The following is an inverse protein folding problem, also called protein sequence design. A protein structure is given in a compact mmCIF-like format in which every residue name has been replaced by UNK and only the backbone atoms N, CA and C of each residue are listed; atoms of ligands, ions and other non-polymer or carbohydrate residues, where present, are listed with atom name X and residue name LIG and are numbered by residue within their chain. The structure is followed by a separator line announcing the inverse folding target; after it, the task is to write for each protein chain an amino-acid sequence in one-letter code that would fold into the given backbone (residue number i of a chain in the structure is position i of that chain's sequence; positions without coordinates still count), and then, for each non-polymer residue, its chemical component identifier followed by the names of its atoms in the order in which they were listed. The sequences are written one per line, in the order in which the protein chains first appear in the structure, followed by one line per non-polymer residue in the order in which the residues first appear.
data_IF_197822351564
#
_entry.id   IF_197822351564
#
_cell.length_a   1.000
_cell.length_b   1.000
_cell.length_c   1.000
_cell.angle_alpha   90.00
_cell.angle_beta   90.00
_cell.angle_gamma   90.00
#
_symmetry.space_group_name_H-M   'P 1'
#
loop_
_entity.id
_entity.type
_entity.pdbx_description
1 polymer ?
#
# COMPACT_ATOMS: atom_id res chain seq x y z
N UNK A 1 -26.15 9.55 18.58
CA UNK A 1 -25.13 8.96 17.48
C UNK A 1 -25.76 8.06 16.01
N UNK A 2 -27.16 7.92 16.11
CA UNK A 2 -27.64 7.27 15.26
C UNK A 2 -28.19 8.33 14.23
N UNK A 3 -28.29 9.29 13.73
CA UNK A 3 -28.49 10.75 13.41
C UNK A 3 -27.49 10.32 11.98
N UNK A 4 -26.48 10.16 12.25
CA UNK A 4 -25.02 10.83 11.72
C UNK A 4 -24.90 9.82 10.35
N UNK A 5 -24.94 8.58 10.72
CA UNK A 5 -24.88 7.31 9.79
C UNK A 5 -26.48 7.38 8.81
N UNK A 6 -27.41 7.73 9.38
CA UNK A 6 -28.28 7.75 8.63
C UNK A 6 -28.36 9.10 7.30
N UNK A 7 -28.12 10.09 7.78
CA UNK A 7 -27.73 11.07 6.76
C UNK A 7 -25.82 10.69 5.86
N UNK A 8 -25.27 9.88 6.36
CA UNK A 8 -24.37 9.44 5.00
C UNK A 8 -25.14 8.61 3.90
N UNK A 9 -25.50 7.37 4.66
CA UNK A 9 -26.46 6.71 3.93
C UNK A 9 -27.30 7.20 3.01
N UNK A 10 -28.40 8.06 3.30
CA UNK A 10 -29.14 8.43 2.70
C UNK A 10 -28.22 9.89 1.27
N UNK A 11 -27.14 9.90 1.72
CA UNK A 11 -26.16 11.21 0.20
C UNK A 11 -26.13 9.91 -0.36
N UNK A 12 -25.23 8.54 0.11
CA UNK A 12 -24.79 7.67 -0.54
C UNK A 12 -25.73 7.31 -1.76
N UNK A 13 -26.93 7.42 -0.95
CA UNK A 13 -28.27 6.84 -2.07
C UNK A 13 -28.58 7.45 -2.75
N UNK A 14 -29.12 9.03 -2.75
CA UNK A 14 -28.86 10.19 -3.20
C UNK A 14 -28.15 10.04 -4.62
N UNK A 15 -27.03 10.15 -4.23
CA UNK A 15 -25.67 9.98 -5.67
C UNK A 15 -26.13 8.76 -6.52
N UNK A 16 -26.10 7.72 -5.83
CA UNK A 16 -26.60 6.27 -6.41
C UNK A 16 -27.69 6.43 -7.24
N UNK A 17 -28.90 6.76 -6.98
CA UNK A 17 -30.04 7.65 -7.41
C UNK A 17 -30.07 8.36 -8.71
N UNK A 18 -28.99 9.38 -8.55
CA UNK A 18 -28.75 10.05 -9.34
C UNK A 18 -28.04 9.78 -10.41
N UNK A 19 -26.93 9.29 -10.39
CA UNK A 19 -26.10 8.48 -11.37
C UNK A 19 -26.64 7.23 -12.16
N UNK A 20 -28.03 6.27 -11.30
CA UNK A 20 -29.22 5.40 -12.25
C UNK A 20 -30.20 6.61 -13.31
N UNK A 21 -30.80 7.88 -12.75
CA UNK A 21 -31.19 9.11 -13.73
C UNK A 21 -29.94 9.26 -14.61
N UNK A 22 -28.57 9.58 -14.69
CA UNK A 22 -28.49 10.13 -15.40
C UNK A 22 -27.40 9.30 -16.49
N UNK A 23 -27.55 7.74 -16.34
CA UNK A 23 -27.09 6.74 -17.26
C UNK A 23 -28.04 5.43 -17.52
N UNK A 24 -27.92 4.85 -17.97
CA UNK A 24 -28.58 3.74 -18.66
C UNK A 24 -27.87 3.08 -18.01
N UNK A 25 -28.09 1.41 -17.95
CA UNK A 25 -27.26 0.37 -17.39
C UNK A 25 -26.69 -0.25 -18.80
N UNK A 26 -26.88 -0.23 -20.32
CA UNK A 26 -26.31 -0.22 -21.49
C UNK A 26 -25.53 0.54 -21.89
N UNK A 27 -25.43 1.90 -21.23
CA UNK A 27 -24.38 3.10 -21.34
C UNK A 27 -23.36 2.60 -20.30
N UNK A 28 -23.31 2.42 -19.31
CA UNK A 28 -22.85 1.62 -18.04
C UNK A 28 -21.74 0.76 -18.86
N UNK A 29 -22.34 -0.39 -19.06
CA UNK A 29 -22.04 -1.88 -19.72
C UNK A 29 -20.69 -1.01 -20.71
N UNK A 30 -20.91 -0.39 -21.31
CA UNK A 30 -20.08 -0.22 -22.77
C UNK A 30 -19.11 0.78 -22.00
N UNK A 31 -19.52 1.71 -21.70
CA UNK A 31 -17.89 2.38 -20.70
C UNK A 31 -17.03 1.22 -19.73
N UNK A 32 -17.85 0.53 -18.91
CA UNK A 32 -16.99 -0.44 -18.24
C UNK A 32 -16.18 -1.70 -19.44
N UNK A 33 -16.54 -1.79 -20.30
CA UNK A 33 -16.44 -2.62 -21.49
C UNK A 33 -15.39 -2.34 -22.19
N UNK A 34 -14.87 -0.97 -22.06
CA UNK A 34 -13.63 -0.55 -22.52
C UNK A 34 -12.48 -0.67 -22.90
N UNK A 35 -11.69 -1.01 -23.65
CA UNK A 35 -10.43 -0.87 -23.82
C UNK A 35 -9.64 -0.79 -23.63
N UNK A 36 -8.75 -1.00 -22.46
CA UNK A 36 -7.96 0.50 -21.60
C UNK A 36 -6.65 -0.12 -22.72
N UNK A 37 -5.93 -0.82 -23.62
CA UNK A 37 -4.82 -0.82 -24.44
C UNK A 37 -4.84 0.72 -25.51
N UNK A 38 -6.27 0.57 -26.10
CA UNK A 38 -6.90 1.53 -26.74
C UNK A 38 -6.89 2.92 -26.10
N UNK A 39 -7.65 2.53 -25.11
CA UNK A 39 -7.88 3.72 -24.43
C UNK A 39 -6.49 4.81 -23.99
N UNK A 40 -5.16 4.14 -23.28
CA UNK A 40 -4.24 4.67 -22.57
C UNK A 40 -3.35 4.73 -23.99
N UNK A 41 -3.35 4.29 -25.56
CA UNK A 41 -2.97 4.67 -26.91
C UNK A 41 -3.40 5.82 -27.36
N UNK A 42 -4.68 6.18 -27.17
CA UNK A 42 -5.49 7.22 -27.02
C UNK A 42 -5.07 8.72 -26.23
N UNK A 43 -4.83 8.63 -25.26
CA UNK A 43 -4.74 9.20 -24.09
C UNK A 43 -3.02 9.48 -23.97
N UNK A 44 -2.13 9.12 -25.56
CA UNK A 44 -0.46 9.41 -25.54
C UNK A 44 0.45 8.22 -25.24
N UNK A 45 -0.37 7.47 -24.36
CA UNK A 45 0.64 6.16 -23.54
C UNK A 45 1.32 5.48 -24.92
N UNK A 46 2.57 4.96 -24.48
CA UNK A 46 3.14 3.88 -25.16
C UNK A 46 2.76 2.48 -24.61
N UNK A 47 1.97 1.70 -24.88
CA UNK A 47 1.43 0.37 -24.16
C UNK A 47 2.79 -0.50 -24.90
N UNK A 48 3.03 -1.80 -23.64
CA UNK A 48 4.17 -2.33 -23.92
C UNK A 48 3.34 -3.69 -23.27
N UNK A 49 3.77 -5.32 -23.66
CA UNK A 49 3.39 -6.14 -23.04
C UNK A 49 4.39 -6.60 -22.16
N UNK A 50 3.76 -6.82 -20.65
CA UNK A 50 5.20 -7.55 -20.18
C UNK A 50 4.54 -9.19 -19.65
N UNK A 51 5.22 -9.86 -19.93
CA UNK A 51 4.71 -11.21 -19.72
C UNK A 51 3.08 -11.61 -20.22
N UNK A 52 2.32 -11.70 -19.41
CA UNK A 52 0.31 -12.10 -19.52
C UNK A 52 -0.23 -10.34 -19.37
N UNK A 53 0.73 -9.16 -19.01
CA UNK A 53 -0.20 -8.40 -18.55
C UNK A 53 0.72 -7.35 -19.88
N UNK A 54 0.04 -6.05 -19.52
CA UNK A 54 0.21 -5.00 -20.62
C UNK A 54 0.70 -4.06 -19.47
N UNK A 55 1.82 -2.89 -19.90
CA UNK A 55 2.28 -1.47 -18.76
C UNK A 55 2.59 -0.81 -20.31
N UNK A 56 2.74 0.74 -19.53
CA UNK A 56 3.27 1.57 -20.53
C UNK A 56 4.70 2.05 -20.16
N UNK A 57 5.36 2.72 -21.16
CA UNK A 57 6.90 3.11 -21.51
C UNK A 57 7.03 4.14 -20.00
N UNK A 58 6.28 4.99 -19.80
CA UNK A 58 5.86 5.72 -18.85
C UNK A 58 5.61 5.46 -17.10
N UNK A 59 5.08 4.30 -17.10
CA UNK A 59 4.74 4.04 -16.05
C UNK A 59 4.96 2.45 -15.80
N UNK A 60 6.10 2.17 -15.13
CA UNK A 60 6.60 0.54 -15.30
C UNK A 60 5.62 -0.14 -13.87
N UNK A 61 5.13 0.79 -13.04
CA UNK A 61 4.45 0.04 -12.26
C UNK A 61 3.19 -0.36 -12.36
N UNK A 62 2.64 0.39 -13.48
CA UNK A 62 1.15 0.22 -13.81
C UNK A 62 1.06 -1.56 -14.54
N UNK A 63 -0.35 -2.10 -14.87
CA UNK A 63 -0.38 -3.34 -14.88
C UNK A 63 -1.84 -3.59 -15.71
N UNK A 64 -2.09 -3.89 -16.71
CA UNK A 64 -3.37 -4.26 -17.01
C UNK A 64 -3.23 -5.55 -17.44
N UNK A 65 -5.06 -6.12 -16.78
CA UNK A 65 -5.09 -7.70 -16.98
C UNK A 65 -6.04 -7.42 -17.91
N UNK A 66 -6.68 -8.25 -18.79
CA UNK A 66 -7.53 -8.79 -19.65
C UNK A 66 -8.48 -7.35 -20.63
N UNK A 67 -7.41 -6.54 -20.68
CA UNK A 67 -7.65 -5.74 -21.58
C UNK A 67 -8.41 -4.36 -21.02
N UNK A 68 -9.30 -4.90 -19.16
CA UNK A 68 -10.31 -4.59 -18.91
C UNK A 68 -9.81 -3.57 -16.96
N UNK A 69 -8.90 -4.21 -16.63
CA UNK A 69 -8.94 -3.75 -15.66
C UNK A 69 -7.03 -3.52 -15.60
N UNK A 70 -7.08 -2.49 -14.82
CA UNK A 70 -5.82 -2.00 -14.50
C UNK A 70 -5.56 -1.96 -13.02
N UNK A 71 -4.19 -2.11 -12.69
CA UNK A 71 -3.28 -1.56 -11.03
C UNK A 71 -2.09 -0.50 -11.41
N UNK A 72 -1.55 0.07 -10.58
CA UNK A 72 -0.72 0.68 -10.52
C UNK A 72 0.41 0.30 -9.38
N UNK A 73 1.10 0.04 -9.09
CA UNK A 73 1.72 -0.99 -7.76
C UNK A 73 2.15 -0.16 -7.03
N UNK A 74 2.83 1.18 -7.88
CA UNK A 74 3.59 2.29 -7.34
C UNK A 74 2.90 3.63 -6.23
N UNK A 75 1.46 3.09 -6.41
CA UNK A 75 0.09 4.00 -5.85
C UNK A 75 -0.44 3.39 -5.34
N UNK A 76 -0.67 1.92 -5.22
CA UNK A 76 -1.71 1.34 -4.62
C UNK A 76 -2.83 1.49 -5.40
N UNK A 77 -3.14 1.59 -6.24
CA UNK A 77 -4.76 2.17 -6.95
C UNK A 77 -4.77 1.12 -8.31
N UNK A 78 -6.02 1.25 -8.49
CA UNK A 78 -6.62 0.71 -9.63
C UNK A 78 -8.01 0.55 -9.73
N UNK A 79 -8.74 -0.40 -10.94
CA UNK A 79 -9.62 -0.58 -11.12
C UNK A 79 -10.34 -0.88 -12.69
N UNK A 80 -11.15 -0.35 -13.07
CA UNK A 80 -12.06 -0.18 -14.36
C UNK A 80 -11.43 1.01 -15.37
N UNK A 81 -12.28 1.30 -16.37
CA UNK A 81 -11.89 2.28 -17.74
C UNK A 81 -12.32 3.53 -16.76
N UNK A 82 -13.68 3.61 -15.75
CA UNK A 82 -14.27 4.70 -15.33
C UNK A 82 -12.70 5.34 -14.35
N UNK A 83 -12.51 4.53 -13.52
CA UNK A 83 -11.23 4.63 -12.81
C UNK A 83 -10.06 5.51 -13.37
N UNK A 84 -9.52 4.29 -14.16
CA UNK A 84 -8.78 5.12 -14.78
C UNK A 84 -8.81 6.43 -15.35
N UNK A 85 -9.81 6.79 -16.45
CA UNK A 85 -9.97 8.40 -16.64
C UNK A 85 -10.56 9.56 -15.15
N UNK A 86 -10.83 8.83 -14.27
CA UNK A 86 -10.99 9.23 -13.24
C UNK A 86 -9.51 9.84 -12.52
N UNK A 87 -8.49 8.83 -12.40
CA UNK A 87 -7.50 8.99 -11.83
C UNK A 87 -5.93 9.66 -12.81
N UNK A 88 -6.63 9.57 -13.93
CA UNK A 88 -5.27 10.02 -15.22
C UNK A 88 -6.01 11.25 -16.06
N UNK A 89 -6.97 11.43 -15.86
CA UNK A 89 -7.71 12.56 -16.48
C UNK A 89 -8.13 13.53 -15.87
N UNK A 90 -8.05 13.17 -14.26
CA UNK A 90 -8.93 14.28 -13.13
C UNK A 90 -10.35 14.57 -13.41
N UNK A 91 -10.77 13.19 -14.27
CA UNK A 91 -12.52 13.76 -14.05
C UNK A 91 -13.76 13.04 -13.32
N UNK A 92 -14.40 14.27 -12.78
CA UNK A 92 -15.37 13.11 -11.93
C UNK A 92 -15.92 12.16 -12.64
N UNK A 93 -16.57 11.28 -11.60
CA UNK A 93 -17.19 10.40 -12.26
C UNK A 93 -18.35 10.41 -13.31
N UNK A 94 -19.19 11.49 -13.41
CA UNK A 94 -19.91 11.72 -15.02
C UNK A 94 -19.68 12.23 -16.05
N UNK A 95 -18.46 13.19 -15.58
CA UNK A 95 -17.48 13.26 -16.94
C UNK A 95 -16.40 12.18 -17.79
N UNK A 96 -15.87 11.52 -16.41
CA UNK A 96 -15.23 9.99 -17.10
C UNK A 96 -16.19 8.96 -17.94
N UNK A 97 -17.63 8.72 -16.92
CA UNK A 97 -18.72 7.99 -17.82
C UNK A 97 -18.88 8.65 -19.37
N UNK A 98 -19.13 9.84 -19.72
CA UNK A 98 -19.40 11.10 -20.64
C UNK A 98 -18.08 10.96 -21.97
N UNK A 99 -16.68 10.69 -21.11
CA UNK A 99 -15.69 10.54 -21.39
C UNK A 99 -15.42 9.42 -22.15
N UNK A 100 -15.65 8.33 -21.81
CA UNK A 100 -15.99 6.73 -22.37
C UNK A 100 -16.73 6.52 -23.32
N UNK A 101 -18.12 6.80 -23.41
CA UNK A 101 -19.17 6.76 -24.16
C UNK A 101 -18.79 7.63 -25.21
N UNK A 102 -18.03 8.75 -25.50
CA UNK A 102 -17.66 9.54 -26.76
C UNK A 102 -16.55 9.06 -27.59
N UNK A 103 -15.46 8.17 -26.25
CA UNK A 103 -14.63 7.34 -27.09
C UNK A 103 -15.12 6.18 -27.51
N UNK A 104 -16.15 5.29 -27.24
CA UNK A 104 -16.62 4.36 -27.61
C UNK A 104 -17.75 4.99 -28.84
N UNK A 105 -17.79 6.21 -29.47
CA UNK A 105 -18.55 6.42 -30.69
C UNK A 105 -19.98 6.59 -30.55
N UNK A 106 -20.52 7.06 -29.20
CA UNK A 106 -21.95 7.27 -28.62
C UNK A 106 -21.60 8.29 -27.95
N UNK A 107 -20.88 9.28 -28.42
CA UNK A 107 -21.05 10.60 -28.04
C UNK A 107 -22.92 11.24 -27.79
N UNK A 108 -23.16 12.07 -26.91
CA UNK A 108 -24.33 12.50 -26.72
C UNK A 108 -24.31 13.97 -27.55
N UNK A 109 -24.99 14.75 -28.18
CA UNK A 109 -25.00 16.20 -28.61
C UNK A 109 -24.64 16.98 -27.52
N UNK A 110 -23.27 17.21 -27.26
CA UNK A 110 -22.78 18.13 -26.64
C UNK A 110 -21.70 18.93 -27.15
N UNK A 111 -21.93 20.40 -27.17
CA UNK A 111 -20.15 20.38 -27.58
C UNK A 111 -18.93 20.20 -26.91
N UNK A 112 -18.27 18.84 -26.98
CA UNK A 112 -17.20 18.67 -26.00
C UNK A 112 -15.82 19.78 -26.71
N UNK A 113 -15.67 20.82 -25.91
CA UNK A 113 -14.64 21.68 -25.93
C UNK A 113 -13.63 20.65 -25.67
N UNK A 114 -12.63 19.85 -26.84
CA UNK A 114 -11.71 19.40 -26.13
C UNK A 114 -10.56 20.50 -26.00
N UNK A 115 -10.54 20.76 -24.48
CA UNK A 115 -9.31 21.14 -23.96
C UNK A 115 -8.49 20.16 -23.33
N UNK A 116 -7.37 20.09 -24.31
CA UNK A 116 -5.75 19.52 -24.52
C UNK A 116 -5.41 20.87 -23.62
N UNK A 117 -5.94 20.56 -21.94
CA UNK A 117 -4.84 20.61 -20.68
C UNK A 117 -4.06 19.53 -20.38
N UNK A 118 -3.06 19.24 -21.42
CA UNK A 118 -1.70 18.44 -20.16
C UNK A 118 -2.03 19.32 -18.41
N UNK A 119 -2.83 18.43 -17.95
CA UNK A 119 -2.97 19.14 -16.74
C UNK A 119 -1.35 18.82 -16.13
N UNK A 120 -0.59 20.03 -16.38
CA UNK A 120 0.60 19.48 -15.51
C UNK A 120 0.46 19.05 -14.18
N UNK A 121 1.56 17.92 -13.94
CA UNK A 121 1.27 17.55 -12.68
C UNK A 121 0.75 18.49 -11.27
N UNK A 122 -0.62 18.32 -11.06
CA UNK A 122 -0.76 18.74 -9.51
C UNK A 122 0.35 18.05 -8.29
N UNK A 123 1.11 19.15 -8.29
CA UNK A 123 2.10 19.06 -7.54
C UNK A 123 1.73 17.73 -6.53
N UNK A 124 2.44 16.56 -6.12
CA UNK A 124 1.86 15.94 -4.95
C UNK A 124 1.32 16.17 -3.98
N UNK A 125 0.47 15.95 -3.21
CA UNK A 125 -0.01 16.44 -1.77
C UNK A 125 0.94 16.33 -1.40
N UNK A 126 1.37 17.59 -0.38
CA UNK A 126 2.18 17.48 0.25
C UNK A 126 2.30 16.62 1.64
N UNK A 127 3.37 15.53 1.82
CA UNK A 127 3.36 14.42 2.74
C UNK A 127 2.44 14.85 4.04
N UNK A 128 1.78 14.59 4.93
CA UNK A 128 1.44 15.25 6.04
C UNK A 128 1.40 14.05 7.02
N UNK A 129 2.23 13.82 8.05
CA UNK A 129 1.49 12.40 9.22
C UNK A 129 0.20 13.11 9.74
N UNK A 130 -0.44 11.93 9.81
CA UNK A 130 -1.53 11.75 10.30
C UNK A 130 -1.79 12.48 12.09
N UNK A 131 -2.34 13.51 12.78
CA UNK A 131 -2.50 14.11 13.62
C UNK A 131 -2.23 12.98 14.78
N UNK A 132 -1.87 13.15 15.67
CA UNK A 132 -1.23 11.75 16.63
C UNK A 132 -2.48 12.18 17.94
N UNK A 133 -3.16 11.03 18.45
CA UNK A 133 -3.88 11.25 19.61
C UNK A 133 -3.09 11.79 21.04
N UNK A 134 -3.85 12.14 21.72
CA UNK A 134 -3.66 12.08 23.06
C UNK A 134 -3.00 11.78 23.71
N UNK A 135 -2.90 9.87 23.35
CA UNK A 135 -2.65 8.62 24.42
C UNK A 135 -2.53 7.90 23.22
N UNK A 136 -1.72 6.71 23.27
CA UNK A 136 -2.01 5.54 22.63
C UNK A 136 -2.28 4.19 23.08
N UNK A 137 -3.19 4.15 23.73
CA UNK A 137 -3.60 3.43 24.76
C UNK A 137 -4.53 2.02 23.96
N UNK A 138 -5.21 2.62 22.55
CA UNK A 138 -5.97 1.54 21.90
C UNK A 138 -4.93 0.74 20.58
N UNK A 139 -3.65 1.61 20.19
CA UNK A 139 -2.79 1.06 19.68
C UNK A 139 -1.79 0.00 20.69
N UNK A 140 -1.42 0.48 21.75
CA UNK A 140 -0.74 -0.58 22.39
C UNK A 140 -1.60 -1.90 23.23
N UNK A 141 -2.93 -1.64 23.04
CA UNK A 141 -3.73 -2.69 23.13
C UNK A 141 -4.16 -4.04 22.01
N UNK A 142 -4.16 -3.15 20.71
CA UNK A 142 -4.41 -3.86 19.66
C UNK A 142 -3.33 -4.40 19.35
N UNK A 143 -2.30 -4.00 19.30
CA UNK A 143 -0.54 -4.53 19.19
C UNK A 143 -0.36 -5.99 20.48
N UNK A 144 -1.00 -5.65 21.46
CA UNK A 144 -0.54 -6.84 22.89
C UNK A 144 -1.53 -7.82 22.20
N UNK A 145 -2.81 -7.23 21.90
CA UNK A 145 -3.82 -8.70 21.31
C UNK A 145 -3.10 -9.58 20.38
N UNK A 146 -2.22 -9.11 19.67
CA UNK A 146 -1.76 -9.91 18.10
C UNK A 146 -0.31 -10.12 18.42
N UNK A 147 -0.25 -10.42 20.39
CA UNK A 147 0.86 -11.18 20.70
C UNK A 147 2.33 -10.08 21.07
N UNK A 148 2.53 -9.38 20.49
CA UNK A 148 3.68 -7.89 20.49
C UNK A 148 4.35 -8.03 21.68
N UNK A 149 5.29 -7.92 21.99
CA UNK A 149 5.86 -7.63 23.69
C UNK A 149 5.47 -6.42 24.32
N UNK A 150 5.53 -5.91 25.11
CA UNK A 150 5.06 -4.70 25.57
C UNK A 150 6.49 -3.92 25.46
N UNK A 151 7.74 -4.22 25.21
CA UNK A 151 9.53 -3.88 25.12
C UNK A 151 9.27 -3.31 23.88
N UNK A 152 8.92 -4.13 22.95
CA UNK A 152 9.04 -3.77 21.49
C UNK A 152 7.86 -2.41 21.27
N UNK A 153 6.79 -2.79 21.83
CA UNK A 153 5.64 -1.44 21.04
C UNK A 153 6.37 -0.68 22.14
N UNK A 154 6.57 -0.05 22.96
CA UNK A 154 7.46 0.99 24.04
C UNK A 154 8.22 1.65 23.38
N UNK A 155 9.28 0.69 22.62
CA UNK A 155 10.13 1.10 22.09
C UNK A 155 9.85 1.95 21.00
N UNK A 156 9.44 1.54 19.95
CA UNK A 156 8.97 2.14 18.89
C UNK A 156 8.30 3.55 18.80
N UNK A 157 7.09 3.00 20.08
CA UNK A 157 6.29 4.77 20.86
C UNK A 157 7.45 5.63 20.84
N UNK A 158 8.12 5.39 22.09
CA UNK A 158 9.11 6.03 22.61
C UNK A 158 10.31 6.87 21.33
N UNK A 159 10.84 6.47 20.64
CA UNK A 159 11.16 6.57 19.21
C UNK A 159 10.41 7.68 18.19
N UNK A 160 8.97 7.60 18.14
CA UNK A 160 7.93 8.22 17.55
C UNK A 160 7.79 7.25 16.33
N UNK A 161 8.35 6.40 16.21
CA UNK A 161 7.93 5.29 14.99
C UNK A 161 6.78 5.20 15.32
N UNK A 162 6.22 4.90 15.93
CA UNK A 162 4.71 4.21 15.99
C UNK A 162 3.69 5.28 16.96
N UNK A 163 2.34 5.57 16.34
CA UNK A 163 1.56 6.00 17.59
C UNK A 163 -0.12 6.29 16.98
N UNK A 164 -0.67 6.26 17.80
CA UNK A 164 -2.21 6.16 17.20
C UNK A 164 -2.71 7.44 17.06
N UNK A 165 -3.43 7.46 15.66
CA UNK A 165 -3.86 8.52 14.98
C UNK A 165 -5.19 9.63 15.78
N UNK A 166 -5.30 10.58 16.00
CA UNK A 166 -6.38 10.92 16.24
C UNK A 166 -7.76 11.04 15.63
N UNK A 167 -7.93 10.83 14.67
CA UNK A 167 -9.23 10.80 13.85
C UNK A 167 -10.12 9.33 14.01
N UNK A 168 -9.43 8.79 13.45
CA UNK A 168 -9.51 6.91 13.19
C UNK A 168 -9.34 6.25 14.07
N UNK A 169 -8.17 6.21 15.19
CA UNK A 169 -7.68 5.60 16.32
C UNK A 169 -6.89 4.30 15.41
N UNK A 170 -5.91 4.52 14.04
CA UNK A 170 -5.32 3.94 13.75
C UNK A 170 -3.83 3.52 13.95
N UNK A 171 -3.01 2.60 13.66
CA UNK A 171 -2.12 2.77 13.95
C UNK A 171 -1.24 3.37 13.08
N UNK A 172 -0.10 4.61 13.22
CA UNK A 172 0.66 5.10 12.13
C UNK A 172 2.06 4.39 12.29
N UNK A 173 2.76 3.87 11.77
CA UNK A 173 3.67 3.30 11.31
C UNK A 173 4.94 4.33 10.65
N UNK A 174 5.87 5.05 11.08
CA UNK A 174 6.64 6.23 10.35
C UNK A 174 7.44 6.01 9.95
N UNK A 175 7.93 5.86 8.69
CA UNK A 175 9.19 5.79 8.23
C UNK A 175 9.95 7.32 7.84
N UNK A 176 11.59 7.28 8.51
CA UNK A 176 11.75 8.52 8.19
C UNK A 176 13.06 8.28 7.50
N UNK A 177 13.49 9.42 6.90
CA UNK A 177 14.81 9.21 5.70
C UNK A 177 15.84 9.63 6.30
N UNK A 178 17.37 9.66 6.54
CA UNK A 178 18.39 9.45 7.13
C UNK A 178 18.82 11.08 7.64
N UNK A 179 18.38 12.66 7.32
CA UNK A 179 17.68 13.66 7.86
C UNK A 179 17.01 13.32 9.56
N UNK A 180 16.07 12.13 9.45
CA UNK A 180 14.94 11.77 10.70
C UNK A 180 14.08 12.59 10.07
N UNK A 181 13.91 12.98 9.18
CA UNK A 181 12.33 13.33 8.55
C UNK A 181 11.31 12.34 7.97
N UNK A 182 10.03 12.51 8.42
CA UNK A 182 9.12 11.84 8.31
C UNK A 182 8.77 11.72 6.93
N UNK A 183 8.89 10.71 6.31
CA UNK A 183 8.93 10.95 4.51
C UNK A 183 7.01 9.50 4.65
N UNK A 184 7.13 8.83 5.10
CA UNK A 184 6.03 7.79 4.70
C UNK A 184 5.29 7.41 6.39
N UNK A 185 4.32 6.81 5.92
CA UNK A 185 3.28 6.73 7.01
C UNK A 185 2.68 5.67 6.50
N UNK A 186 2.67 4.30 7.15
CA UNK A 186 1.43 2.91 7.15
C UNK A 186 0.55 3.35 8.22
N UNK A 187 -0.65 2.82 7.83
CA UNK A 187 -1.60 3.19 8.36
C UNK A 187 -2.33 1.44 8.97
N UNK A 188 -2.46 0.85 10.27
CA UNK A 188 -3.44 -0.09 9.92
C UNK A 188 -4.73 0.15 11.59
N UNK A 189 -5.72 0.25 11.13
CA UNK A 189 -6.95 0.12 12.03
C UNK A 189 -6.87 -1.19 12.94
N UNK A 190 -7.49 -0.24 14.09
CA UNK A 190 -7.44 -0.87 15.51
C UNK A 190 -8.55 -1.46 15.35
N UNK A 191 -10.10 -1.69 14.87
CA UNK A 191 -11.31 -2.19 14.92
C UNK A 191 -11.06 -3.30 13.82
N UNK A 192 -11.94 -4.57 14.28
CA UNK A 192 -11.58 -5.54 13.81
C UNK A 192 -12.75 -6.38 13.52
N UNK A 193 -14.20 -5.15 14.22
CA UNK A 193 -15.36 -5.64 14.40
C UNK A 193 -16.09 -6.15 12.99
N UNK A 194 -16.02 -6.18 11.89
CA UNK A 194 -16.71 -6.53 10.91
C UNK A 194 -16.09 -6.64 9.67
N UNK A 195 -15.00 -7.48 9.52
CA UNK A 195 -13.88 -8.06 8.92
C UNK A 195 -12.22 -7.45 8.99
N UNK A 196 -11.59 -7.59 8.04
CA UNK A 196 -10.19 -7.47 8.16
C UNK A 196 -10.02 -5.31 8.33
N UNK A 197 -9.16 -5.45 9.22
CA UNK A 197 -8.97 -3.99 9.89
C UNK A 197 -8.13 -2.99 8.57
N UNK A 198 -8.90 -1.76 8.84
CA UNK A 198 -8.24 -0.81 7.28
C UNK A 198 -6.42 -0.91 7.38
N UNK A 199 -5.82 -0.74 6.32
CA UNK A 199 -4.59 -0.95 5.98
C UNK A 199 -4.72 -0.10 4.24
N UNK A 200 -3.19 1.17 4.87
CA UNK A 200 -3.28 1.94 4.16
C UNK A 200 -2.36 2.64 4.04
N UNK A 201 -2.00 3.77 3.37
CA UNK A 201 -0.52 4.65 3.91
C UNK A 201 -1.33 6.05 4.02
N UNK A 202 -0.40 7.23 4.63
CA UNK A 202 -0.85 8.00 4.32
C UNK A 202 -0.65 8.84 3.49
N UNK A 203 -1.90 9.69 2.84
CA UNK A 203 -1.45 10.64 1.46
C UNK A 203 -0.18 11.21 1.54
N UNK A 204 0.86 11.12 0.11
CA UNK A 204 1.84 11.90 -0.18
C UNK A 204 3.07 10.87 0.59
N UNK A 205 2.47 9.98 1.27
CA UNK A 205 3.83 9.01 1.72
C UNK A 205 4.38 8.37 0.33
N UNK A 206 5.84 8.77 0.45
CA UNK A 206 7.05 8.36 -0.13
C UNK A 206 7.18 6.85 0.42
N UNK A 207 7.03 5.45 -0.90
CA UNK A 207 7.25 4.64 -0.82
C UNK A 207 8.73 3.56 -0.84
N UNK A 208 9.49 4.98 -1.27
CA UNK A 208 10.93 4.21 -1.06
C UNK A 208 11.64 4.78 0.71
N UNK A 209 10.74 5.09 1.31
CA UNK A 209 11.04 5.49 2.71
C UNK A 209 9.94 4.34 3.65
N UNK A 210 10.85 2.87 4.28
CA UNK A 210 9.92 2.10 5.09
C UNK A 210 9.98 2.53 6.15
N UNK A 211 9.27 1.42 7.00
CA UNK A 211 9.55 1.42 8.64
C UNK A 211 10.40 0.49 8.46
N UNK A 212 11.41 1.48 9.79
CA UNK A 212 12.94 0.89 9.77
C UNK A 212 13.71 0.93 11.21
N UNK A 213 14.30 0.13 11.69
CA UNK A 213 14.94 0.44 13.40
C UNK A 213 15.60 1.41 13.10
N UNK A 214 16.45 1.53 13.70
CA UNK A 214 17.22 2.75 13.97
C UNK A 214 18.88 1.95 13.75
N UNK A 215 19.46 2.35 12.16
CA UNK A 215 20.85 1.34 11.97
C UNK A 215 21.69 1.78 12.74
N UNK A 216 22.31 -0.04 13.29
CA UNK A 216 23.39 -0.19 13.95
C UNK A 216 24.10 -0.37 13.31
N UNK A 217 25.81 0.12 12.93
CA UNK A 217 26.64 0.19 12.35
C UNK A 217 27.52 -1.06 12.56
N UNK A 218 27.36 -1.66 13.79
CA UNK A 218 28.32 -2.78 14.28
C UNK A 218 27.60 -4.09 13.33
N UNK A 219 26.48 -4.04 12.71
CA UNK A 219 26.14 -5.30 11.93
C UNK A 219 25.98 -5.02 9.93
N UNK A 220 26.50 -6.05 9.70
CA UNK A 220 26.55 -6.20 7.60
C UNK A 220 24.79 -6.77 7.72
N UNK A 221 23.91 -7.31 8.50
CA UNK A 221 23.04 -7.86 8.23
C UNK A 221 21.72 -7.01 8.34
N UNK A 222 20.77 -6.91 6.96
CA UNK A 222 19.54 -6.38 7.14
C UNK A 222 18.24 -7.08 6.86
N UNK A 223 17.12 -7.53 7.65
CA UNK A 223 16.37 -8.11 7.90
C UNK A 223 14.95 -7.34 7.04
N UNK A 224 14.82 -7.81 6.25
CA UNK A 224 13.63 -7.50 5.24
C UNK A 224 11.82 -7.97 5.49
N UNK A 225 10.88 -7.19 5.98
CA UNK A 225 9.37 -7.70 5.74
C UNK A 225 8.76 -6.80 4.88
N UNK A 226 7.42 -7.80 4.62
CA UNK A 226 6.57 -7.22 4.32
C UNK A 226 5.83 -5.93 4.96
N UNK A 227 5.40 -5.97 6.04
CA UNK A 227 4.77 -5.44 7.13
C UNK A 227 5.43 -4.84 8.26
N UNK A 228 5.20 -3.88 8.94
CA UNK A 228 5.43 -3.68 10.66
C UNK A 228 5.27 -4.21 11.49
N UNK A 229 4.42 -5.27 11.58
CA UNK A 229 3.23 -6.10 12.30
C UNK A 229 4.50 -7.25 12.74
N UNK A 230 4.59 -7.55 11.04
CA UNK A 230 5.41 -8.66 11.08
C UNK A 230 7.18 -8.32 11.85
N UNK A 231 7.34 -7.55 11.33
CA UNK A 231 9.44 -6.89 11.92
C UNK A 231 8.85 -7.02 14.07
N UNK A 232 8.19 -6.19 14.32
CA UNK A 232 7.46 -6.09 15.36
C UNK A 232 7.75 -7.20 15.83
N UNK A 233 6.60 -8.84 15.19
CA UNK A 233 6.26 -9.81 15.65
C UNK A 233 7.81 -10.61 15.87
N UNK A 234 8.66 -10.66 14.76
CA UNK A 234 10.09 -11.10 14.82
C UNK A 234 11.16 -10.75 16.05
N UNK A 235 10.77 -9.39 16.66
CA UNK A 235 11.72 -8.65 17.58
C UNK A 235 11.20 -9.00 18.40
N UNK A 236 9.95 -9.81 18.62
CA UNK A 236 8.93 -10.61 19.97
C UNK A 236 9.62 -11.54 20.02
N UNK A 237 10.61 -12.22 19.07
CA UNK A 237 10.99 -13.45 18.86
C UNK A 237 11.74 -13.89 19.33
N UNK A 238 12.95 -12.56 18.56
CA UNK A 238 14.09 -12.92 18.42
C UNK A 238 15.12 -11.03 18.59
N UNK A 239 15.47 -11.01 20.04
CA UNK A 239 15.61 -9.89 20.93
C UNK A 239 16.67 -9.22 20.36
N UNK A 240 17.93 -10.19 19.62
CA UNK A 240 19.33 -9.39 18.76
C UNK A 240 19.37 -9.19 17.94
N UNK A 241 18.09 -8.17 17.22
CA UNK A 241 17.52 -7.95 15.66
C UNK A 241 18.29 -6.49 15.71
N UNK A 242 19.12 -6.18 15.16
CA UNK A 242 19.48 -4.97 14.98
C UNK A 242 19.34 -3.99 14.10
N UNK A 243 19.19 -4.90 12.59
CA UNK A 243 18.86 -3.41 11.46
C UNK A 243 17.74 -4.59 10.81
N UNK A 244 16.57 -3.98 10.53
CA UNK A 244 15.15 -3.97 10.03
C UNK A 244 14.80 -3.35 9.09
N UNK A 245 14.05 -3.45 8.13
CA UNK A 245 13.11 -2.79 7.01
C UNK A 245 11.73 -3.47 6.63
N UNK A 246 10.88 -2.51 7.11
CA UNK A 246 9.77 -3.18 6.35
C UNK A 246 9.25 -2.56 5.51
N UNK A 247 8.70 -2.94 4.08
CA UNK A 247 8.68 -2.50 3.16
C UNK A 247 7.36 -2.05 2.90
N UNK A 248 6.24 -2.39 4.01
CA UNK A 248 4.92 -1.75 3.73
C UNK A 248 4.03 -2.05 2.50
N UNK A 249 4.77 -3.48 1.98
CA UNK A 249 4.38 -3.95 0.60
C UNK A 249 4.85 -5.04 -0.10
N UNK A 250 5.00 -5.22 -1.09
CA UNK A 250 6.25 -6.03 -2.32
C UNK A 250 6.91 -5.23 -2.65
N UNK A 251 7.24 -4.34 -2.86
CA UNK A 251 7.73 -3.05 -3.85
C UNK A 251 8.81 -2.50 -2.57
N UNK A 252 9.88 -2.99 -3.31
CA UNK A 252 11.54 -2.95 -2.67
C UNK A 252 12.10 -1.71 -2.45
N UNK A 253 11.56 -0.39 -3.09
CA UNK A 253 12.01 0.93 -2.79
C UNK A 253 12.72 1.14 -1.72
N UNK A 254 12.02 0.74 -0.68
CA UNK A 254 12.78 1.22 0.51
C UNK A 254 13.90 0.36 0.98
N UNK A 255 13.93 -0.43 0.34
CA UNK A 255 15.31 -1.52 0.97
C UNK A 255 16.20 -0.55 -0.07
N UNK A 256 15.96 -0.63 -1.28
CA UNK A 256 17.21 0.07 -1.94
C UNK A 256 17.59 1.52 -1.71
N UNK A 257 16.52 2.20 -0.48
CA UNK A 257 16.98 2.94 -0.22
C UNK A 257 18.14 3.28 1.12
N UNK A 258 17.52 2.04 2.02
CA UNK A 258 18.13 1.77 3.30
C UNK A 258 19.56 1.02 2.57
N UNK A 259 19.90 0.23 1.52
CA UNK A 259 21.35 -0.46 1.19
C UNK A 259 21.83 0.57 0.61
N UNK A 260 21.32 1.86 -0.15
CA UNK A 260 22.41 3.04 -0.33
C UNK A 260 22.86 3.80 1.30
N UNK A 261 22.07 4.23 2.03
CA UNK A 261 22.18 4.83 3.09
C UNK A 261 23.42 4.22 3.79
N UNK A 262 23.24 3.05 3.58
CA UNK A 262 24.00 1.94 4.71
C UNK A 262 25.34 0.79 3.79
N UNK A 263 26.49 1.63 2.96
CA UNK A 263 27.03 0.85 2.11
C UNK A 263 27.80 -0.45 2.84
N UNK A 264 28.07 -0.21 4.15
CA UNK A 264 28.48 -1.86 5.33
C UNK A 264 27.76 -2.54 4.97
N UNK A 265 26.55 -2.46 4.65
CA UNK A 265 25.58 -4.04 5.02
C UNK A 265 25.82 -4.73 3.28
N UNK A 266 25.93 -6.37 3.93
CA UNK A 266 26.32 -6.72 2.93
C UNK A 266 25.36 -8.79 2.95
N UNK A 267 24.69 -8.63 3.70
CA UNK A 267 24.06 -9.32 3.57
C UNK A 267 22.76 -9.38 4.17
N UNK A 268 21.46 -9.94 3.32
CA UNK A 268 19.96 -9.40 3.24
C UNK A 268 19.18 -10.81 3.52
N UNK A 269 18.58 -10.78 4.74
CA UNK A 269 17.83 -11.82 5.19
C UNK A 269 15.85 -11.67 4.93
N UNK A 270 15.67 -12.05 3.12
CA UNK A 270 13.83 -11.59 2.75
C UNK A 270 13.36 -12.73 4.47
N UNK A 271 12.75 -11.71 4.83
CA UNK A 271 11.42 -12.58 6.06
C UNK A 271 10.02 -12.45 5.44
N UNK A 272 9.99 -12.15 4.25
CA UNK A 272 8.46 -11.60 3.84
C UNK A 272 7.27 -13.02 3.87
N UNK A 273 6.47 -12.97 3.19
CA UNK A 273 4.87 -13.72 4.09
C UNK A 273 5.18 -14.90 3.28
N UNK A 274 4.76 -16.11 4.06
CA UNK A 274 5.01 -17.71 3.43
C UNK A 274 3.54 -17.34 1.97
N UNK A 275 3.07 -16.87 1.91
CA UNK A 275 1.90 -17.07 1.32
C UNK A 275 2.40 -16.78 -0.17
N UNK A 276 1.40 -17.30 -1.81
CA UNK A 276 2.43 -17.33 -2.88
C UNK A 276 2.83 -15.72 -3.54
N UNK A 277 1.96 -14.38 -3.19
CA UNK A 277 2.50 -12.98 -3.77
C UNK A 277 4.49 -12.85 -2.92
N UNK A 278 4.22 -13.66 -1.39
CA UNK A 278 5.20 -13.05 -0.79
C UNK A 278 6.37 -14.00 -1.09
N UNK A 279 6.11 -15.11 -1.74
CA UNK A 279 7.34 -16.10 -1.57
C UNK A 279 7.14 -15.78 -3.09
N UNK A 280 7.34 -15.55 -4.03
CA UNK A 280 7.15 -14.77 -5.61
C UNK A 280 7.97 -13.69 -5.25
N UNK A 281 7.58 -12.26 -4.95
CA UNK A 281 8.61 -11.15 -4.26
C UNK A 281 10.12 -11.87 -3.74
N UNK A 282 10.18 -12.79 -2.67
CA UNK A 282 10.98 -13.01 -1.97
C UNK A 282 12.30 -13.88 -2.99
N UNK A 283 11.70 -14.69 -3.91
CA UNK A 283 12.58 -15.26 -5.01
C UNK A 283 12.70 -14.29 -6.05
N UNK A 284 12.33 -13.40 -6.67
CA UNK A 284 12.91 -12.34 -7.28
C UNK A 284 13.60 -11.54 -6.48
N UNK A 285 13.76 -11.11 -5.31
CA UNK A 285 14.49 -10.23 -5.19
C UNK A 285 15.96 -10.50 -4.63
N UNK A 286 15.74 -11.89 -4.39
CA UNK A 286 17.25 -12.65 -3.65
C UNK A 286 17.82 -12.69 -5.61
N UNK A 287 17.47 -13.28 -6.28
CA UNK A 287 18.16 -12.92 -7.42
C UNK A 287 18.62 -11.83 -7.81
N UNK A 288 17.42 -10.16 -7.44
CA UNK A 288 18.23 -9.43 -8.01
C UNK A 288 19.17 -8.77 -7.22
N UNK A 289 19.26 -8.91 -5.66
CA UNK A 289 20.09 -8.35 -5.07
C UNK A 289 21.60 -9.44 -4.78
N UNK A 290 21.38 -10.60 -5.39
CA UNK A 290 22.57 -11.42 -5.14
C UNK A 290 23.03 -11.58 -6.53
N UNK A 291 22.29 -10.53 -7.87
CA UNK A 291 23.53 -10.03 -8.97
C UNK A 291 23.91 -9.06 -8.38
N UNK A 292 23.75 -8.05 -7.76
CA UNK A 292 24.08 -6.79 -7.13
C UNK A 292 25.48 -7.41 -6.21
N UNK A 293 25.37 -8.35 -6.17
CA UNK A 293 26.57 -9.23 -4.95
C UNK A 293 26.70 -9.13 -3.38
N UNK A 294 25.46 -9.02 -2.84
CA UNK A 294 24.47 -9.15 -1.85
C UNK A 294 24.79 -10.87 -1.55
N UNK A 295 24.81 -10.71 -0.21
CA UNK A 295 24.78 -12.18 0.39
C UNK A 295 23.15 -12.38 0.71
N UNK A 296 21.87 -13.31 -0.07
CA UNK A 296 20.91 -12.95 0.39
C UNK A 296 20.70 -14.08 1.10
N UNK A 297 19.68 -14.20 2.01
CA UNK A 297 19.08 -15.39 2.90
C UNK A 297 17.03 -15.08 2.66
N UNK A 298 16.58 -16.37 2.62
CA UNK A 298 14.89 -15.92 2.66
C UNK A 298 14.79 -17.41 3.99
N UNK A 299 14.07 -16.68 5.08
CA UNK A 299 13.83 -16.76 6.10
C UNK A 299 12.55 -17.25 6.25
N UNK A 300 11.73 -17.87 6.59
CA UNK A 300 10.00 -18.24 6.43
C UNK A 300 9.55 -18.55 7.92
N UNK A 301 8.35 -17.94 8.53
CA UNK A 301 7.95 -18.57 9.66
C UNK A 301 7.53 -20.13 9.59
N UNK A 302 7.56 -20.35 10.60
CA UNK A 302 8.07 -22.00 10.97
C UNK A 302 6.35 -22.60 10.70
N UNK A 303 5.34 -21.92 10.97
CA UNK A 303 4.23 -22.14 10.72
C UNK A 303 3.27 -20.35 10.72
N UNK A 304 1.58 -20.84 10.00
CA UNK A 304 1.26 -19.79 9.42
C UNK A 304 1.90 -18.86 8.32
N UNK A 305 0.95 -17.81 7.95
CA UNK A 305 1.29 -16.99 6.76
C UNK A 305 2.79 -16.33 6.95
N UNK A 306 2.36 -15.41 7.69
CA UNK A 306 3.08 -14.21 8.27
C UNK A 306 4.10 -14.36 9.66
N UNK A 307 4.79 -13.60 10.33
CA UNK A 307 5.43 -13.70 11.68
C UNK A 307 4.15 -12.93 12.73
N UNK A 308 3.46 -12.63 12.19
CA UNK A 308 2.52 -12.46 13.10
C UNK A 308 1.70 -13.73 13.44
N UNK A 309 0.87 -14.10 12.50
CA UNK A 309 0.54 -15.85 12.95
C UNK A 309 1.33 -16.40 13.28
N UNK A 310 2.91 -16.35 12.97
CA UNK A 310 3.53 -17.62 13.64
C UNK A 310 3.87 -16.95 15.28
N UNK A 311 3.86 -15.90 15.64
CA UNK A 311 3.87 -15.30 17.20
C UNK A 311 2.95 -16.26 17.94
N UNK A 312 1.55 -15.42 17.51
CA UNK A 312 0.45 -15.89 17.96
C UNK A 312 0.16 -17.56 18.15
N UNK A 313 0.19 -18.05 17.09
CA UNK A 313 0.23 -19.71 17.43
C UNK A 313 1.61 -20.03 18.21
N UNK A 314 2.63 -19.39 18.74
CA UNK A 314 3.36 -19.97 19.68
C UNK A 314 3.12 -19.40 21.22
N UNK A 315 2.30 -18.83 21.35
CA UNK A 315 1.73 -18.49 22.43
C UNK A 315 0.87 -18.77 22.70
N UNK A 316 -0.35 -19.39 21.77
CA UNK A 316 -1.26 -20.03 22.15
C UNK A 316 -0.54 -21.55 23.00
N UNK A 317 0.08 -22.37 22.01
CA UNK A 317 0.76 -23.26 22.43
C UNK A 317 1.74 -23.33 23.91
N UNK A 318 2.34 -22.12 24.45
CA UNK A 318 2.87 -22.21 25.56
C UNK A 318 1.81 -22.03 26.76
N UNK A 319 0.62 -21.73 26.20
CA UNK A 319 -0.76 -21.30 27.02
C UNK A 319 -0.94 -22.83 27.44
N UNK A 320 -1.33 -23.75 26.14
CA UNK A 320 -1.65 -25.35 26.82
C UNK A 320 -1.02 -26.16 26.98
N UNK A 321 0.29 -25.98 26.97
CA UNK A 321 1.61 -26.92 27.84
C UNK A 321 2.09 -26.06 29.59
N UNK A 322 0.94 -25.24 30.08
CA UNK A 322 1.25 -25.13 31.39
C UNK A 322 -0.13 -25.52 31.80
#
# INVERSE_FOLDING_TARGET
MTGFLRFKRKEEIAVASEIKRRFTDTEMQIVRETDLLELLTHLGYQVKRIGRYHTTAEMDSLRIKDRRTWFRYSQNTGGDAITLVQQFCGKTFPEAVEYLLAFNGRARDSPAQVVSSIKQDTPPKPFALPPRNTDDRRVFAYLRKRGIAAQVIRQFMNSGLLYEDAVHHNCVFVGRDESGQAKYAGLRGTYDLNGPGFKGDATGSDKNTGFSLPHDPRSDLVLVFEAPIDLMSYLTLHRDTTNAVALCGLYDGALQTYLQAHPEIRRIALCLDADEPGQKAAQQLQEKYQLQGYAVTVEKPRCGKDWNEYLQKRLCSRERGR
#
